data_IF_610338665591
#
_entry.id   IF_610338665591
#
_cell.length_a   1.000
_cell.length_b   1.000
_cell.length_c   1.000
_cell.angle_alpha   90.00
_cell.angle_beta   90.00
_cell.angle_gamma   90.00
#
_symmetry.space_group_name_H-M   'P 1'
#
loop_
_entity.id
_entity.type
_entity.pdbx_description
1 polymer ?
#
# COMPACT_ATOMS: atom_id res chain seq x y z
N UNK A 1 -15.16 -6.79 32.95
CA UNK A 1 -16.86 -6.68 31.74
C UNK A 1 -16.41 -5.39 31.06
N UNK A 2 -15.70 -5.04 29.40
CA UNK A 2 -15.08 -4.32 29.07
C UNK A 2 -16.80 -3.88 27.92
N UNK A 3 -15.82 -2.45 27.56
CA UNK A 3 -17.03 -1.51 26.61
C UNK A 3 -17.70 -2.40 25.57
N UNK A 4 -16.99 -2.95 25.18
CA UNK A 4 -16.67 -4.00 23.54
C UNK A 4 -17.88 -5.10 24.43
N UNK A 5 -17.70 -5.69 25.34
CA UNK A 5 -19.14 -6.66 25.81
C UNK A 5 -20.49 -5.60 25.98
N UNK A 6 -20.49 -4.52 26.46
CA UNK A 6 -21.61 -3.57 26.34
C UNK A 6 -22.07 -3.06 24.88
N UNK A 7 -20.96 -3.10 23.78
CA UNK A 7 -21.24 -2.89 22.66
C UNK A 7 -22.04 -3.91 21.78
N UNK A 8 -21.18 -5.55 22.23
CA UNK A 8 -21.76 -6.53 21.80
C UNK A 8 -23.44 -6.51 22.35
N UNK A 9 -23.36 -6.38 23.57
CA UNK A 9 -24.73 -6.49 24.53
C UNK A 9 -25.87 -5.65 23.57
N UNK A 10 -24.99 -4.24 23.19
CA UNK A 10 -26.10 -3.18 22.51
C UNK A 10 -26.47 -3.54 21.40
N UNK A 11 -25.51 -4.50 20.28
CA UNK A 11 -25.91 -4.53 18.70
C UNK A 11 -26.83 -5.63 18.78
N UNK A 12 -27.04 -6.35 20.24
CA UNK A 12 -28.57 -7.64 19.78
C UNK A 12 -29.28 -7.04 20.08
N UNK A 13 -30.00 -5.83 20.66
CA UNK A 13 -30.88 -5.07 20.27
C UNK A 13 -31.14 -3.58 19.52
N UNK A 14 -30.23 -3.54 18.45
CA UNK A 14 -29.66 -2.96 17.23
C UNK A 14 -29.75 -3.72 16.20
N UNK A 15 -30.62 -4.80 15.44
CA UNK A 15 -31.11 -5.32 14.36
C UNK A 15 -32.55 -4.69 14.05
N UNK A 16 -32.79 -3.77 13.60
CA UNK A 16 -34.29 -3.87 12.69
C UNK A 16 -33.66 -1.82 12.06
N UNK A 17 -33.04 -1.57 10.86
CA UNK A 17 -33.17 -0.92 9.74
C UNK A 17 -32.59 0.42 9.79
N UNK A 18 -32.13 0.93 10.81
CA UNK A 18 -31.67 2.44 10.56
C UNK A 18 -30.17 2.70 11.14
N UNK A 19 -29.68 1.77 10.93
CA UNK A 19 -28.06 2.71 11.28
C UNK A 19 -27.06 2.04 10.59
N UNK A 20 -27.11 1.45 9.40
CA UNK A 20 -25.87 1.09 8.54
C UNK A 20 -25.57 2.11 7.47
N UNK A 21 -26.50 3.76 7.07
CA UNK A 21 -26.41 4.18 6.58
C UNK A 21 -25.70 5.82 6.57
N UNK A 22 -25.78 5.76 7.97
CA UNK A 22 -25.43 7.41 8.44
C UNK A 22 -23.53 7.25 9.17
N UNK A 23 -22.96 5.89 9.43
CA UNK A 23 -21.60 5.59 10.14
C UNK A 23 -20.58 5.09 9.01
N UNK A 24 -20.87 5.15 8.00
CA UNK A 24 -19.73 4.50 6.70
C UNK A 24 -18.63 5.19 6.86
N UNK A 25 -18.27 6.28 7.55
CA UNK A 25 -17.25 7.81 7.28
C UNK A 25 -16.56 7.14 8.39
N UNK A 26 -16.75 6.63 9.78
CA UNK A 26 -15.62 6.79 10.83
C UNK A 26 -15.34 5.22 11.05
N UNK A 27 -14.43 5.51 11.94
CA UNK A 27 -13.81 4.00 12.49
C UNK A 27 -14.57 3.27 13.40
N UNK A 28 -15.22 2.16 13.65
CA UNK A 28 -15.78 1.67 14.30
C UNK A 28 -15.02 0.92 15.29
N UNK A 29 -14.99 0.57 16.68
CA UNK A 29 -13.74 0.01 17.37
C UNK A 29 -14.13 -1.92 17.68
N UNK A 30 -14.88 -1.98 16.94
CA UNK A 30 -15.31 -3.48 16.63
C UNK A 30 -14.34 -4.36 15.84
N UNK A 31 -14.28 -2.75 14.05
CA UNK A 31 -13.84 -3.62 13.05
C UNK A 31 -11.81 -3.22 13.88
N UNK A 32 -11.44 -2.37 14.59
CA UNK A 32 -10.21 -2.64 15.52
C UNK A 32 -10.03 -3.60 16.04
N UNK A 33 -10.64 -4.29 16.60
CA UNK A 33 -10.70 -5.71 17.34
C UNK A 33 -10.67 -6.72 16.63
N UNK A 34 -11.19 -6.53 15.26
CA UNK A 34 -11.12 -7.78 14.08
C UNK A 34 -9.64 -7.11 13.64
N UNK A 35 -9.42 -6.13 12.97
CA UNK A 35 -7.98 -6.19 12.35
C UNK A 35 -7.03 -6.53 13.59
N UNK A 36 -6.51 -6.03 14.31
CA UNK A 36 -5.97 -6.55 15.55
C UNK A 36 -5.52 -8.02 15.31
N UNK A 37 -6.71 -8.92 15.43
CA UNK A 37 -6.45 -10.20 15.72
C UNK A 37 -6.27 -10.57 14.20
N UNK A 38 -6.94 -10.19 12.79
CA UNK A 38 -5.95 -10.71 11.79
C UNK A 38 -4.54 -10.39 12.11
N UNK A 39 -4.28 -9.15 12.35
CA UNK A 39 -2.87 -8.77 12.37
C UNK A 39 -2.07 -9.92 12.81
N UNK A 40 -2.44 -10.03 14.31
CA UNK A 40 -2.17 -11.43 14.96
C UNK A 40 -1.65 -12.51 14.52
N UNK A 41 -2.54 -13.18 13.46
CA UNK A 41 -2.56 -14.08 12.66
C UNK A 41 -1.54 -13.91 11.93
N UNK A 42 -1.49 -12.78 11.27
CA UNK A 42 -0.48 -12.35 10.18
C UNK A 42 1.25 -12.49 10.63
N UNK A 43 1.01 -12.31 12.01
CA UNK A 43 2.51 -12.03 12.08
C UNK A 43 2.54 -13.32 12.96
N UNK A 44 1.71 -14.11 13.05
CA UNK A 44 2.24 -15.96 14.02
C UNK A 44 3.17 -16.57 13.07
N UNK A 45 4.49 -16.88 14.07
CA UNK A 45 5.28 -17.66 13.45
C UNK A 45 5.79 -18.91 14.44
N UNK A 46 5.54 -19.93 14.14
CA UNK A 46 6.45 -20.96 14.67
C UNK A 46 7.52 -20.96 15.17
N UNK A 47 8.15 -20.83 16.33
CA UNK A 47 9.59 -20.70 16.84
C UNK A 47 9.81 -21.78 17.05
N UNK A 48 8.92 -22.83 17.84
CA UNK A 48 9.85 -24.18 18.74
C UNK A 48 8.62 -25.44 18.71
N UNK A 49 8.42 -26.47 18.61
CA UNK A 49 7.46 -27.52 19.00
C UNK A 49 6.43 -26.98 19.97
N UNK A 50 5.43 -26.80 18.81
CA UNK A 50 4.46 -26.45 20.16
C UNK A 50 3.95 -25.35 20.78
N UNK A 51 5.07 -23.99 20.02
CA UNK A 51 5.27 -22.50 20.51
C UNK A 51 5.41 -21.89 19.12
N UNK A 52 3.78 -20.79 18.80
CA UNK A 52 4.29 -19.62 18.17
C UNK A 52 4.21 -18.59 18.61
N UNK A 53 4.72 -17.68 18.22
CA UNK A 53 4.86 -16.38 18.71
C UNK A 53 4.31 -15.61 17.97
N UNK A 54 3.29 -14.45 18.63
CA UNK A 54 2.89 -13.16 17.26
C UNK A 54 3.17 -11.93 18.11
N UNK A 55 3.46 -10.81 17.43
CA UNK A 55 3.54 -9.43 17.46
C UNK A 55 3.23 -9.28 18.77
N UNK A 56 3.62 -8.27 19.81
CA UNK A 56 3.03 -8.03 21.39
C UNK A 56 2.80 -6.63 21.45
N UNK A 57 3.36 -5.39 20.37
CA UNK A 57 3.07 -4.50 20.63
C UNK A 57 2.25 -3.90 19.17
N UNK A 58 1.37 -3.20 18.94
CA UNK A 58 0.33 -2.86 17.93
C UNK A 58 0.02 -1.22 18.04
N UNK A 59 0.61 -0.42 17.31
CA UNK A 59 0.00 1.02 16.57
C UNK A 59 -0.90 0.83 15.87
N UNK A 60 -2.07 1.65 16.22
CA UNK A 60 -3.19 1.78 15.35
C UNK A 60 -3.18 3.60 14.90
N UNK A 61 -2.79 3.82 13.59
CA UNK A 61 -2.99 4.58 12.82
C UNK A 61 -4.12 5.06 12.61
N UNK A 62 -4.69 6.38 13.18
CA UNK A 62 -5.84 7.15 12.52
C UNK A 62 -5.86 8.16 11.80
N UNK A 63 -6.87 8.78 11.36
CA UNK A 63 -7.27 10.02 10.57
C UNK A 63 -7.22 10.76 11.79
N UNK A 64 -7.12 12.04 11.46
CA UNK A 64 -7.25 13.16 12.42
C UNK A 64 -8.89 13.13 13.57
N UNK A 65 -9.48 13.08 12.39
CA UNK A 65 -11.01 13.35 12.85
C UNK A 65 -11.26 12.04 13.23
N UNK A 66 -10.64 10.56 13.42
CA UNK A 66 -11.18 9.74 13.92
C UNK A 66 -10.22 9.76 15.51
N UNK A 67 -9.25 9.85 15.66
CA UNK A 67 -8.47 9.96 16.66
C UNK A 67 -9.22 10.68 17.45
N UNK A 68 -8.95 12.26 17.16
CA UNK A 68 -9.99 13.42 18.03
C UNK A 68 -11.08 12.76 18.30
N UNK A 69 -12.07 11.94 17.73
CA UNK A 69 -13.41 11.41 18.29
C UNK A 69 -12.46 10.30 18.90
N UNK A 70 -12.17 9.72 19.13
CA UNK A 70 -11.70 8.21 20.06
C UNK A 70 -10.94 8.98 21.00
N UNK A 71 -9.99 10.02 21.18
CA UNK A 71 -9.16 10.55 22.29
C UNK A 71 -10.38 10.20 24.09
N UNK A 72 -11.20 10.34 23.78
CA UNK A 72 -12.24 10.30 24.99
C UNK A 72 -11.90 8.95 25.70
N UNK A 73 -12.00 8.10 24.58
CA UNK A 73 -12.48 7.14 24.96
C UNK A 73 -11.13 6.05 25.31
N UNK A 74 -10.12 6.41 24.86
CA UNK A 74 -8.66 5.68 24.35
C UNK A 74 -8.24 4.79 25.20
N UNK A 75 -8.44 5.19 26.63
CA UNK A 75 -7.26 4.43 27.68
C UNK A 75 -8.33 2.83 27.84
N UNK A 76 -9.62 3.35 27.57
CA UNK A 76 -10.62 2.05 28.10
C UNK A 76 -10.68 1.48 27.21
N UNK A 77 -10.67 2.26 25.23
CA UNK A 77 -10.50 1.08 24.39
C UNK A 77 -9.13 0.31 24.16
N UNK A 78 -8.27 0.96 24.72
CA UNK A 78 -6.74 0.12 24.55
C UNK A 78 -6.81 -0.80 25.50
N UNK A 79 -7.19 -1.04 26.51
CA UNK A 79 -7.36 -1.99 27.44
C UNK A 79 -8.39 -3.23 26.98
N UNK A 80 -9.35 -2.66 26.33
CA UNK A 80 -10.35 -3.85 25.93
C UNK A 80 -9.79 -4.37 24.68
N UNK A 81 -9.30 -3.54 23.85
CA UNK A 81 -8.49 -4.17 22.42
C UNK A 81 -7.30 -5.36 23.10
N UNK A 82 -6.37 -4.57 24.40
CA UNK A 82 -5.25 -5.57 24.84
C UNK A 82 -6.16 -6.94 24.79
N UNK A 83 -7.31 -7.14 25.51
CA UNK A 83 -7.75 -8.33 26.41
C UNK A 83 -8.23 -8.76 25.56
N UNK A 84 -8.89 -8.41 23.92
CA UNK A 84 -9.01 -9.02 22.97
C UNK A 84 -8.04 -9.91 22.18
N UNK A 85 -6.75 -9.11 22.08
CA UNK A 85 -5.87 -9.94 21.52
C UNK A 85 -5.23 -10.75 22.34
N UNK A 86 -5.05 -10.97 24.16
CA UNK A 86 -4.78 -11.79 25.00
C UNK A 86 -5.88 -12.62 24.66
N UNK A 87 -7.12 -12.59 24.55
CA UNK A 87 -8.01 -14.03 24.35
C UNK A 87 -8.11 -14.90 22.75
N UNK A 88 -7.66 -13.93 22.12
CA UNK A 88 -7.52 -14.23 21.01
C UNK A 88 -6.22 -15.63 20.68
N UNK A 89 -4.81 -15.01 21.73
CA UNK A 89 -3.69 -15.87 21.41
C UNK A 89 -4.16 -17.11 22.41
N UNK A 90 -4.88 -17.15 23.19
CA UNK A 90 -4.96 -18.17 24.04
C UNK A 90 -5.66 -19.12 23.46
N UNK A 91 -6.85 -18.60 22.15
CA UNK A 91 -7.67 -19.75 21.53
C UNK A 91 -6.64 -20.19 20.69
N UNK A 92 -5.85 -19.22 19.92
CA UNK A 92 -4.81 -19.84 18.65
C UNK A 92 -3.61 -20.72 19.34
N UNK A 93 -3.81 -20.72 20.79
CA UNK A 93 -2.56 -21.14 21.03
C UNK A 93 -1.11 -20.34 20.99
N UNK A 94 -1.35 -19.32 20.66
CA UNK A 94 -0.27 -18.06 20.33
C UNK A 94 0.41 -17.84 21.90
N UNK A 95 1.82 -17.48 21.69
CA UNK A 95 2.67 -16.30 22.92
C UNK A 95 3.47 -15.58 22.41
N UNK A 96 3.46 -14.27 23.53
CA UNK A 96 3.65 -13.14 23.18
C UNK A 96 5.81 -13.08 24.11
N UNK A 97 6.23 -12.34 23.22
CA UNK A 97 7.68 -11.98 23.95
C UNK A 97 7.87 -11.01 25.12
N UNK A 98 6.91 -10.56 25.16
CA UNK A 98 6.49 -9.63 26.52
C UNK A 98 5.11 -9.46 26.88
N UNK A 99 4.53 -7.90 27.61
CA UNK A 99 3.22 -7.68 27.38
C UNK A 99 3.00 -7.33 25.98
N UNK A 100 1.35 -7.58 25.79
CA UNK A 100 0.66 -7.06 24.98
C UNK A 100 0.62 -5.35 25.24
N UNK A 101 0.78 -4.75 24.40
CA UNK A 101 0.60 -2.93 24.10
C UNK A 101 -0.17 -2.19 22.58
N UNK A 102 -1.09 -2.11 23.14
CA UNK A 102 -2.03 -1.00 22.12
C UNK A 102 -2.00 0.54 22.31
N UNK A 103 -1.49 0.89 21.04
CA UNK A 103 -1.53 2.71 20.87
C UNK A 103 -1.73 2.89 19.95
N UNK A 104 -2.66 4.32 20.06
CA UNK A 104 -3.05 5.13 19.08
C UNK A 104 -2.24 6.40 18.43
N UNK A 105 -2.04 6.11 17.23
CA UNK A 105 -1.28 7.77 16.73
C UNK A 105 -1.74 8.39 15.56
N UNK A 106 -1.54 9.57 15.21
CA UNK A 106 -2.11 10.35 14.28
C UNK A 106 -1.39 9.99 13.02
N UNK A 107 -2.24 9.94 11.73
CA UNK A 107 -1.17 9.65 10.59
C UNK A 107 -2.05 10.82 9.29
N UNK A 108 -1.30 11.68 9.36
CA UNK A 108 -1.79 12.65 8.15
C UNK A 108 -2.60 12.23 6.95
N UNK A 109 -1.76 11.35 6.05
CA UNK A 109 -2.19 10.67 4.79
C UNK A 109 -3.51 9.71 4.97
N UNK A 110 -4.21 9.51 6.06
CA UNK A 110 -5.10 8.78 6.09
C UNK A 110 -6.61 9.79 6.20
N UNK A 111 -7.22 9.26 5.50
CA UNK A 111 -8.72 9.36 5.37
C UNK A 111 -9.65 9.12 6.80
N UNK A 112 -10.71 10.17 7.18
CA UNK A 112 -11.85 9.72 7.85
C UNK A 112 -12.26 8.29 8.07
N UNK A 113 -12.32 7.33 8.89
CA UNK A 113 -13.15 5.93 9.06
C UNK A 113 -11.72 5.36 7.91
N UNK A 114 -10.73 5.29 7.97
CA UNK A 114 -9.39 4.24 7.05
C UNK A 114 -8.63 4.36 8.84
N UNK A 115 -8.26 3.27 9.11
CA UNK A 115 -7.11 2.94 10.08
C UNK A 115 -5.87 1.99 9.13
N UNK A 116 -4.85 2.20 9.92
CA UNK A 116 -3.91 1.01 9.88
C UNK A 116 -2.96 0.81 10.53
N UNK A 117 -3.09 -0.60 10.92
CA UNK A 117 -2.30 -1.33 11.79
C UNK A 117 -0.45 -1.90 12.13
N UNK A 118 -0.06 -0.91 12.43
CA UNK A 118 1.27 -1.48 12.54
C UNK A 118 2.18 -2.43 13.24
N UNK A 119 2.38 -3.57 13.85
CA UNK A 119 2.77 -4.60 14.72
C UNK A 119 4.02 -4.44 14.50
N UNK A 120 4.86 -4.76 15.60
CA UNK A 120 5.91 -4.98 16.10
C UNK A 120 6.03 -6.27 16.93
N UNK A 121 7.35 -6.61 17.52
CA UNK A 121 7.53 -7.79 18.81
C UNK A 121 8.80 -7.36 19.21
N UNK A 122 8.32 -6.99 20.40
CA UNK A 122 9.33 -6.20 21.52
C UNK A 122 9.12 -6.83 22.96
N UNK A 123 10.31 -7.16 23.22
CA UNK A 123 11.34 -7.58 24.17
C UNK A 123 10.93 -6.89 25.67
N UNK A 124 10.66 -7.06 26.93
CA UNK A 124 10.47 -6.64 27.88
C UNK A 124 11.41 -5.87 28.10
N UNK A 125 12.50 -5.29 28.06
CA UNK A 125 13.37 -4.67 27.36
C UNK A 125 13.50 -3.48 26.58
N UNK A 126 12.19 -3.64 25.76
CA UNK A 126 11.93 -2.38 25.37
C UNK A 126 12.62 -2.51 23.19
N UNK A 127 13.48 -4.04 23.26
CA UNK A 127 14.01 -4.24 22.07
C UNK A 127 13.52 -4.87 21.09
N UNK A 128 13.61 -4.70 19.57
CA UNK A 128 12.93 -5.35 18.69
C UNK A 128 13.16 -7.07 18.85
N UNK A 129 12.29 -7.52 19.11
CA UNK A 129 12.86 -8.90 18.85
C UNK A 129 13.12 -9.31 17.44
N UNK A 130 14.43 -10.69 17.45
CA UNK A 130 14.13 -11.31 16.04
C UNK A 130 12.99 -11.48 15.32
N UNK A 131 12.30 -10.85 14.66
CA UNK A 131 11.25 -11.66 14.17
C UNK A 131 11.39 -13.27 13.41
N UNK A 132 11.01 -14.19 13.76
CA UNK A 132 10.85 -15.23 13.23
C UNK A 132 10.62 -15.15 11.71
N UNK A 133 11.93 -15.48 10.77
CA UNK A 133 12.10 -15.58 9.13
C UNK A 133 10.63 -15.59 8.76
N UNK A 134 10.01 -15.01 8.31
CA UNK A 134 8.26 -15.30 7.30
C UNK A 134 8.68 -16.09 6.52
N UNK A 135 8.03 -17.56 6.86
CA UNK A 135 7.61 -18.89 6.07
C UNK A 135 6.54 -18.64 4.54
N UNK A 136 8.20 -18.06 4.05
CA UNK A 136 7.51 -17.54 2.51
C UNK A 136 7.95 -15.90 1.93
N UNK A 137 8.99 -15.92 1.65
CA UNK A 137 8.89 -14.28 0.64
C UNK A 137 9.93 -13.96 1.04
N UNK A 138 11.26 -13.78 0.36
CA UNK A 138 11.96 -12.55 -0.13
C UNK A 138 11.95 -11.10 1.01
N UNK A 139 13.52 -11.62 1.71
CA UNK A 139 14.25 -10.01 2.04
C UNK A 139 14.58 -8.90 1.22
N UNK A 140 13.50 -7.88 1.00
CA UNK A 140 13.86 -6.48 0.33
C UNK A 140 15.44 -6.45 1.00
N UNK A 141 16.03 -6.60 0.34
CA UNK A 141 17.85 -5.70 0.59
C UNK A 141 17.54 -4.25 0.76
N UNK A 142 17.38 -3.80 2.04
CA UNK A 142 18.01 -2.52 2.92
C UNK A 142 19.38 -2.10 1.91
N UNK A 143 18.74 -1.40 1.26
CA UNK A 143 19.58 0.19 0.11
C UNK A 143 19.48 1.12 0.82
N UNK A 144 20.25 1.04 2.30
CA UNK A 144 20.44 2.37 3.01
C UNK A 144 21.72 3.05 2.17
N UNK A 145 21.37 3.77 1.32
CA UNK A 145 22.53 4.78 0.43
C UNK A 145 22.61 6.04 1.41
N UNK A 146 23.34 6.61 2.48
CA UNK A 146 23.56 7.70 2.79
C UNK A 146 23.79 8.73 1.80
N UNK A 147 23.18 9.69 1.55
CA UNK A 147 23.64 11.25 0.76
C UNK A 147 23.24 12.32 2.34
N UNK A 148 24.34 12.75 2.47
CA UNK A 148 24.47 14.13 2.64
C UNK A 148 25.80 14.52 3.49
N UNK A 149 26.51 15.29 2.78
CA UNK A 149 27.79 15.35 3.10
C UNK A 149 28.06 16.71 4.03
N UNK A 150 29.31 17.01 4.97
CA UNK A 150 29.08 17.73 5.77
C UNK A 150 30.81 17.86 6.25
N UNK A 151 31.38 18.81 5.84
CA UNK A 151 32.95 19.52 5.67
C UNK A 151 33.49 19.66 6.89
N UNK A 152 34.67 19.45 7.62
CA UNK A 152 35.26 20.61 8.10
C UNK A 152 36.70 21.24 7.41
N UNK A 153 36.61 22.31 7.81
CA UNK A 153 37.43 23.35 7.23
C UNK A 153 39.22 22.97 7.58
N UNK A 154 40.59 23.03 6.70
CA UNK A 154 41.44 23.79 7.00
C UNK A 154 42.20 23.75 6.29
N UNK A 155 42.92 24.95 6.17
CA UNK A 155 43.45 25.53 4.98
C UNK A 155 45.23 24.74 4.41
N UNK A 156 45.90 25.49 3.41
CA UNK A 156 46.84 26.27 2.98
C UNK A 156 47.13 26.53 1.66
N UNK A 157 47.63 27.71 1.23
CA UNK A 157 48.14 28.52 -0.02
C UNK A 157 48.86 28.12 -0.34
N UNK A 158 49.60 28.79 -1.46
CA UNK A 158 49.39 29.32 -2.77
C UNK A 158 50.15 28.69 -4.36
N UNK A 159 50.03 28.55 -5.21
CA UNK A 159 50.94 28.72 -6.17
C UNK A 159 50.05 29.57 -7.70
N UNK A 160 50.80 30.33 -7.70
CA UNK A 160 50.57 31.24 -9.35
C UNK A 160 52.12 31.51 -9.49
N UNK A 161 52.43 32.15 -10.85
CA UNK A 161 51.77 32.43 -11.88
C UNK A 161 52.59 32.32 -13.53
N UNK A 162 51.91 32.74 -14.74
CA UNK A 162 52.19 33.07 -15.84
C UNK A 162 52.59 31.78 -16.63
N UNK A 163 52.36 31.92 -18.12
CA UNK A 163 52.26 32.97 -18.94
C UNK A 163 50.97 33.33 -20.10
N UNK A 164 51.16 34.24 -20.27
CA UNK A 164 50.13 34.62 -21.93
C UNK A 164 50.92 34.85 -22.78
N UNK A 165 50.60 35.36 -23.99
CA UNK A 165 49.86 35.10 -25.40
C UNK A 165 50.05 34.68 -26.70
N UNK A 166 49.43 34.81 -27.22
CA UNK A 166 49.36 35.23 -29.19
C UNK A 166 48.73 34.33 -29.96
N UNK A 167 48.09 35.03 -31.33
CA UNK A 167 46.86 34.40 -32.28
C UNK A 167 46.81 34.20 -33.47
N UNK A 168 45.38 33.88 -33.54
CA UNK A 168 45.01 34.12 -35.34
C UNK A 168 45.57 33.49 -36.41
N UNK A 169 44.40 32.38 -37.24
CA UNK A 169 44.37 32.52 -38.47
C UNK A 169 43.15 31.55 -38.52
N UNK A 170 42.19 32.03 -39.31
CA UNK A 170 41.37 32.93 -40.23
C UNK A 170 39.83 32.12 -40.61
N UNK A 171 38.65 32.85 -40.37
CA UNK A 171 37.76 32.53 -40.87
C UNK A 171 37.64 31.98 -42.10
N UNK A 172 36.36 31.21 -43.04
CA UNK A 172 34.88 31.95 -43.15
C UNK A 172 33.91 30.96 -42.71
N UNK A 173 32.82 31.57 -42.86
CA UNK A 173 31.12 31.12 -42.78
C UNK A 173 30.93 30.45 -44.29
N UNK A 174 30.04 29.15 -44.26
CA UNK A 174 28.87 29.37 -45.23
C UNK A 174 27.68 27.98 -44.19
N UNK A 175 27.31 28.37 -44.55
CA UNK A 175 25.89 27.71 -44.72
C UNK A 175 25.25 26.70 -43.70
N UNK A 176 23.43 26.20 -43.65
CA UNK A 176 23.15 25.14 -42.97
C UNK A 176 23.20 23.78 -43.77
N UNK A 177 23.42 22.83 -43.47
CA UNK A 177 23.92 21.67 -44.18
C UNK A 177 22.48 20.64 -43.54
N UNK A 178 21.06 20.87 -44.05
CA UNK A 178 20.00 19.87 -43.66
C UNK A 178 20.89 18.78 -43.66
N UNK A 179 19.92 17.68 -43.45
CA UNK A 179 20.40 16.56 -43.34
C UNK A 179 19.54 15.69 -43.11
N UNK A 180 18.71 14.37 -43.66
CA UNK A 180 17.71 14.13 -45.17
C UNK A 180 16.79 13.60 -44.48
N UNK A 181 15.63 13.52 -45.12
CA UNK A 181 14.33 13.12 -44.76
C UNK A 181 14.37 11.46 -43.92
N UNK A 182 13.88 11.86 -43.45
CA UNK A 182 13.36 10.42 -42.50
C UNK A 182 12.44 9.38 -43.46
N UNK A 183 12.52 8.70 -43.73
CA UNK A 183 12.06 7.11 -44.45
C UNK A 183 10.53 7.51 -43.62
N UNK A 184 8.92 7.34 -44.55
CA UNK A 184 8.34 7.50 -43.78
C UNK A 184 8.34 6.02 -42.99
N UNK A 185 7.97 5.91 -41.84
CA UNK A 185 8.10 4.60 -40.91
C UNK A 185 6.82 4.22 -41.98
N UNK A 186 7.32 2.73 -41.47
CA UNK A 186 5.97 1.88 -42.43
C UNK A 186 4.47 2.16 -41.97
N UNK A 187 3.47 2.43 -41.97
CA UNK A 187 2.36 2.92 -41.71
C UNK A 187 2.09 2.04 -40.84
N UNK A 188 1.24 2.22 -39.62
CA UNK A 188 1.04 1.09 -38.58
C UNK A 188 0.09 0.06 -39.16
N UNK A 189 0.47 -1.14 -39.44
CA UNK A 189 -0.13 -2.46 -39.48
C UNK A 189 -1.77 -1.85 -38.70
N UNK A 190 -3.16 -2.50 -39.84
CA UNK A 190 -4.12 -2.06 -38.84
C UNK A 190 -3.63 -2.75 -37.18
N UNK A 191 -4.16 -1.43 -36.67
CA UNK A 191 -4.20 -1.88 -34.72
C UNK A 191 -5.12 -2.74 -34.42
N UNK A 192 -5.01 -4.32 -34.29
CA UNK A 192 -5.82 -4.83 -33.85
C UNK A 192 -5.72 -4.41 -32.14
N UNK A 193 -7.42 -4.60 -32.09
CA UNK A 193 -7.70 -3.86 -30.67
C UNK A 193 -8.35 -4.26 -29.62
N UNK A 194 -7.88 -4.92 -28.87
CA UNK A 194 -9.38 -5.54 -27.91
C UNK A 194 -9.96 -4.38 -27.18
N UNK A 195 -11.28 -5.55 -26.58
CA UNK A 195 -12.41 -4.85 -25.59
C UNK A 195 -11.70 -5.32 -24.41
N UNK A 196 -11.45 -4.48 -23.51
CA UNK A 196 -11.36 -4.94 -22.20
C UNK A 196 -11.94 -5.10 -21.39
N UNK A 197 -12.54 -5.77 -20.34
CA UNK A 197 -13.38 -5.64 -19.10
C UNK A 197 -12.72 -5.71 -17.81
N UNK A 198 -13.45 -5.61 -16.79
CA UNK A 198 -12.89 -6.34 -15.42
C UNK A 198 -14.11 -6.34 -14.80
N UNK A 199 -14.22 -7.73 -13.70
CA UNK A 199 -15.13 -7.87 -13.20
C UNK A 199 -14.90 -7.81 -11.61
N UNK A 200 -15.90 -6.93 -10.83
CA UNK A 200 -15.23 -6.73 -9.36
C UNK A 200 -16.36 -7.23 -9.00
N UNK A 201 -16.58 -7.90 -7.51
CA UNK A 201 -17.77 -8.40 -7.15
C UNK A 201 -18.87 -8.33 -7.52
N UNK A 202 -18.82 -9.31 -9.04
CA UNK A 202 -20.05 -9.87 -9.62
C UNK A 202 -20.48 -8.89 -10.65
N UNK A 203 -19.61 -7.65 -10.90
CA UNK A 203 -20.05 -6.20 -11.97
C UNK A 203 -18.80 -6.33 -12.64
N UNK A 204 -19.27 -6.40 -13.88
CA UNK A 204 -18.50 -6.02 -15.01
C UNK A 204 -18.28 -4.44 -15.94
N UNK A 205 -17.14 -4.01 -15.71
CA UNK A 205 -17.29 -2.43 -16.39
C UNK A 205 -16.14 -2.88 -17.70
N UNK A 206 -16.30 -2.31 -18.63
CA UNK A 206 -15.62 -2.04 -19.53
C UNK A 206 -14.53 -1.14 -19.20
N UNK A 207 -13.14 -1.23 -19.88
CA UNK A 207 -11.86 -0.59 -19.86
C UNK A 207 -12.00 0.41 -21.10
N UNK A 208 -11.66 1.63 -21.09
CA UNK A 208 -11.28 2.85 -22.22
C UNK A 208 -9.88 2.11 -22.34
N UNK A 209 -9.96 2.82 -23.81
CA UNK A 209 -8.29 2.86 -24.19
C UNK A 209 -7.74 3.88 -23.47
N UNK A 210 -6.43 4.40 -23.50
CA UNK A 210 -5.40 4.68 -22.58
C UNK A 210 -5.78 4.57 -20.88
N UNK A 211 -5.20 4.97 -20.32
CA UNK A 211 -5.12 4.62 -18.32
C UNK A 211 -6.66 4.57 -18.13
N UNK A 212 -7.17 3.45 -17.10
CA UNK A 212 -8.11 3.61 -16.27
C UNK A 212 -7.84 3.16 -14.93
N UNK A 213 -8.19 4.01 -14.26
CA UNK A 213 -7.41 4.30 -12.55
C UNK A 213 -8.59 3.13 -11.84
N UNK A 214 -7.75 2.32 -11.17
CA UNK A 214 -8.41 1.76 -9.80
C UNK A 214 -8.03 1.74 -8.82
N UNK A 215 -9.24 1.96 -7.80
CA UNK A 215 -8.96 2.49 -6.29
C UNK A 215 -10.16 2.63 -5.84
N UNK A 216 -10.07 2.75 -4.00
CA UNK A 216 -11.31 3.26 -2.86
C UNK A 216 -11.65 4.07 -3.35
N UNK A 217 -11.80 5.52 -4.03
CA UNK A 217 -12.19 6.75 -3.89
C UNK A 217 -12.53 7.15 -5.33
N UNK A 218 -13.95 7.73 -5.57
CA UNK A 218 -14.57 7.76 -6.84
C UNK A 218 -13.99 9.41 -6.78
N UNK A 219 -13.26 10.17 -5.91
CA UNK A 219 -12.60 11.01 -6.68
C UNK A 219 -11.34 11.25 -7.59
N UNK A 220 -10.88 10.57 -7.55
CA UNK A 220 -9.23 9.78 -7.89
C UNK A 220 -9.22 8.49 -8.55
N UNK A 221 -10.38 7.86 -8.76
CA UNK A 221 -9.94 6.61 -9.49
C UNK A 221 -11.55 6.79 -10.52
N UNK A 222 -11.09 6.03 -11.93
CA UNK A 222 -12.04 6.02 -13.25
C UNK A 222 -13.02 4.67 -12.54
N UNK A 223 -12.29 3.73 -12.17
CA UNK A 223 -13.22 2.14 -11.06
C UNK A 223 -13.12 2.31 -9.63
N UNK A 224 -14.28 1.93 -9.34
CA UNK A 224 -14.01 2.14 -7.42
C UNK A 224 -14.19 0.79 -7.11
N UNK A 225 -12.98 0.52 -6.20
CA UNK A 225 -13.01 -0.89 -5.58
C UNK A 225 -13.67 -1.12 -4.47
N UNK A 226 -14.96 -0.61 -3.14
CA UNK A 226 -14.85 -1.02 -2.16
C UNK A 226 -14.66 -2.13 -1.41
N UNK A 227 -13.48 -1.97 -0.91
CA UNK A 227 -12.31 -2.56 0.21
C UNK A 227 -11.39 -1.78 0.77
N UNK A 228 -11.66 -1.97 2.16
CA UNK A 228 -10.93 -1.31 2.79
C UNK A 228 -9.27 -1.39 2.90
N UNK A 229 -8.68 -2.65 2.00
CA UNK A 229 -7.78 -2.55 1.77
C UNK A 229 -6.89 -1.97 0.29
N UNK A 230 -7.63 -1.43 -0.01
CA UNK A 230 -7.14 -0.89 -1.59
C UNK A 230 -7.30 0.65 -1.10
N UNK A 231 -5.89 1.65 -1.86
CA UNK A 231 -5.62 2.17 -2.02
C UNK A 231 -6.57 3.58 -2.72
N UNK A 232 -6.86 4.36 -2.11
CA UNK A 232 -7.87 5.83 -3.21
C UNK A 232 -6.97 5.77 -4.32
N UNK A 233 -5.89 5.76 -4.73
CA UNK A 233 -5.31 5.13 -6.42
C UNK A 233 -4.54 4.18 -6.09
N UNK A 234 -4.84 2.81 -6.32
CA UNK A 234 -4.16 1.77 -6.17
C UNK A 234 -3.34 1.56 -7.45
N UNK A 235 -3.97 1.18 -8.57
CA UNK A 235 -3.75 0.64 -9.42
C UNK A 235 -4.43 1.36 -10.62
N UNK A 236 -3.22 1.08 -11.97
CA UNK A 236 -4.02 1.74 -13.41
C UNK A 236 -3.80 -0.33 -14.00
N UNK A 237 -4.95 0.51 -15.42
CA UNK A 237 -4.61 -1.02 -16.13
C UNK A 237 -4.54 0.21 -17.61
N UNK A 238 -3.31 -0.11 -18.68
CA UNK A 238 -3.45 1.43 -19.47
C UNK A 238 -3.36 0.26 -20.96
N UNK A 239 -4.67 0.56 -21.30
CA UNK A 239 -4.89 -0.35 -22.74
C UNK A 239 -4.97 0.58 -23.51
N UNK A 240 -3.63 0.02 -24.52
CA UNK A 240 -3.24 0.19 -26.02
C UNK A 240 -3.28 -0.43 -27.09
N UNK A 241 -4.44 -0.71 -28.15
CA UNK A 241 -4.15 -0.97 -28.98
C UNK A 241 -4.94 -2.11 -28.31
N UNK A 242 -4.03 -3.50 -28.83
CA UNK A 242 -4.14 -5.15 -28.65
C UNK A 242 -3.45 -5.49 -27.57
N UNK A 243 -2.99 -4.46 -26.37
CA UNK A 243 -2.26 -4.87 -24.91
C UNK A 243 -3.07 -4.63 -23.57
N UNK A 244 -2.75 -4.96 -22.73
CA UNK A 244 -3.21 -4.09 -21.51
C UNK A 244 -1.69 -4.27 -20.77
N UNK A 245 -1.73 -3.51 -19.82
CA UNK A 245 -0.79 -2.93 -18.95
C UNK A 245 -0.94 -2.40 -17.30
N UNK A 246 -0.99 -3.27 -16.63
CA UNK A 246 -1.37 -3.35 -15.09
C UNK A 246 0.23 -2.61 -14.18
N UNK A 247 -0.01 -1.15 -13.25
CA UNK A 247 0.86 -1.01 -13.16
C UNK A 247 0.25 -0.35 -11.25
N UNK A 248 1.01 -0.91 -10.58
CA UNK A 248 1.07 -0.43 -8.99
C UNK A 248 1.05 0.98 -8.92
N UNK A 249 0.51 1.80 -8.59
CA UNK A 249 0.89 3.35 -8.05
C UNK A 249 0.98 3.73 -6.79
N UNK A 250 1.82 2.92 -6.33
CA UNK A 250 2.44 2.90 -5.02
C UNK A 250 1.41 2.52 -3.55
N UNK A 251 0.80 1.40 -3.69
CA UNK A 251 -0.93 1.22 -3.05
C UNK A 251 -0.01 0.89 -1.50
N UNK A 252 -0.68 0.97 -0.38
CA UNK A 252 -0.01 0.62 0.29
C UNK A 252 -0.50 -0.82 1.02
N UNK A 253 -1.29 -1.59 0.32
CA UNK A 253 -0.99 -3.27 0.47
C UNK A 253 0.03 -3.85 -0.60
N UNK A 254 0.01 -2.94 -1.68
CA UNK A 254 0.63 -3.59 -3.06
C UNK A 254 -0.73 -4.62 -3.72
N UNK A 255 -0.52 -3.86 -4.99
CA UNK A 255 -1.55 -5.28 -6.15
C UNK A 255 -0.61 -6.42 -6.12
N UNK A 256 -1.45 -7.32 -6.28
CA UNK A 256 -0.72 -8.89 -6.39
C UNK A 256 -1.32 -9.37 -7.79
N UNK A 257 -0.57 -10.27 -8.76
CA UNK A 257 -1.37 -10.71 -9.65
C UNK A 257 -0.79 -11.95 -9.92
N UNK A 258 -2.06 -12.94 -9.86
CA UNK A 258 -1.08 -14.86 -9.42
C UNK A 258 -0.50 -15.10 -8.47
N UNK A 259 -0.72 -14.09 -7.06
CA UNK A 259 -0.16 -14.21 -5.95
C UNK A 259 1.32 -13.51 -5.78
N UNK A 260 1.63 -12.60 -6.62
CA UNK A 260 2.89 -12.30 -6.56
C UNK A 260 2.43 -10.60 -6.39
N UNK A 261 3.59 -10.13 -5.91
CA UNK A 261 3.64 -8.31 -6.38
C UNK A 261 3.46 -7.48 -7.46
N UNK A 262 2.74 -7.20 -8.07
CA UNK A 262 2.74 -6.56 -9.19
C UNK A 262 3.36 -5.28 -9.27
N UNK A 263 4.55 -4.34 -9.84
CA UNK A 263 4.85 -3.19 -9.96
C UNK A 263 4.14 -2.67 -11.39
N UNK A 264 4.51 -3.25 -12.40
CA UNK A 264 4.08 -3.05 -13.83
C UNK A 264 4.00 -4.62 -14.71
N UNK A 265 2.79 -4.89 -14.90
CA UNK A 265 2.75 -6.28 -15.86
C UNK A 265 2.18 -6.36 -17.24
N UNK A 266 2.20 -6.81 -18.17
CA UNK A 266 0.98 -6.92 -19.28
C UNK A 266 0.24 -7.83 -18.61
N UNK A 267 -1.09 -8.01 -18.75
CA UNK A 267 -2.28 -8.79 -18.80
C UNK A 267 -2.64 -9.24 -19.96
N UNK A 268 -2.98 -11.05 -19.25
CA UNK A 268 -3.89 -11.73 -20.07
C UNK A 268 -5.62 -11.90 -19.93
N UNK A 269 -6.37 -12.80 -21.13
CA UNK A 269 -7.48 -12.34 -20.68
C UNK A 269 -7.45 -14.25 -19.50
N UNK A 270 -8.72 -13.55 -18.55
CA UNK A 270 -8.15 -14.88 -17.62
C UNK A 270 -7.69 -14.21 -16.06
N UNK A 271 -6.89 -13.16 -16.59
CA UNK A 271 -5.45 -13.25 -15.87
C UNK A 271 -6.91 -12.26 -14.05
N UNK A 272 -6.29 -12.57 -12.83
CA UNK A 272 -7.04 -12.26 -11.59
C UNK A 272 -5.91 -11.12 -11.10
N UNK A 273 -6.30 -9.97 -10.39
CA UNK A 273 -5.54 -8.78 -9.96
C UNK A 273 -5.88 -8.95 -8.05
N UNK A 274 -5.00 -9.01 -7.05
CA UNK A 274 -5.74 -8.87 -5.68
C UNK A 274 -5.16 -7.72 -5.52
N UNK A 275 -6.34 -6.34 -5.04
CA UNK A 275 -6.16 -5.50 -4.43
C UNK A 275 -6.44 -5.07 -3.22
N UNK A 276 -5.73 -5.35 -1.91
CA UNK A 276 -6.84 -5.27 -0.72
C UNK A 276 -7.10 -6.87 -0.67
N UNK A 277 -8.57 -6.98 -0.38
CA UNK A 277 -9.10 -8.25 -0.55
C UNK A 277 -10.53 -8.77 -1.63
N UNK A 278 -10.52 -7.49 -2.62
CA UNK A 278 -11.03 -7.36 -3.22
C UNK A 278 -10.23 -8.17 -4.78
N UNK A 279 -10.94 -8.96 -5.50
CA UNK A 279 -10.18 -9.52 -6.48
C UNK A 279 -10.73 -8.84 -8.21
N UNK A 280 -10.12 -9.08 -8.97
CA UNK A 280 -10.20 -7.64 -9.92
C UNK A 280 -9.82 -8.88 -11.03
N UNK A 281 -11.03 -9.08 -11.78
CA UNK A 281 -11.29 -10.58 -12.79
C UNK A 281 -11.04 -9.62 -14.45
N UNK A 282 -9.74 -10.17 -14.67
CA UNK A 282 -9.71 -9.06 -16.33
C UNK A 282 -10.00 -10.05 -17.58
N UNK A 283 -10.84 -9.53 -18.10
CA UNK A 283 -11.35 -10.11 -19.50
C UNK A 283 -10.62 -9.34 -20.66
N UNK A 284 -10.47 -10.12 -21.83
CA UNK A 284 -9.97 -9.43 -23.06
C UNK A 284 -10.80 -10.25 -24.49
N UNK A 285 -11.29 -8.95 -25.20
CA UNK A 285 -12.00 -10.14 -26.70
C UNK A 285 -10.98 -9.14 -27.75
N UNK A 286 -10.76 -9.93 -28.80
CA UNK A 286 -10.43 -8.87 -30.28
C UNK A 286 -11.86 -8.30 -31.03
N UNK A 287 -11.64 -6.72 -30.80
CA UNK A 287 -12.38 -5.73 -31.30
C UNK A 287 -12.41 -6.32 -32.46
N UNK A 288 -14.09 -6.69 -33.13
CA UNK A 288 -14.21 -7.28 -34.62
C UNK A 288 -14.49 -6.37 -35.63
#
# INVERSE_FOLDING_TARGET
MGLLDRFEKGLENVVNGAFAKAFRSQVEPVELAGALRREADNKAAVVSRGRTLTANHYVIELSQTDHDRLSGLESELRSDLRQVIGDHAVEQAYSFVGPVSVEFALADDLDTGMYRVVSSTQRPDGSPAAQPANRGGYDPISRANPIVGESPNSGSRPVTPRSTPEPARSAPAAAPRQNPAARPAPAPAPARTIEASVTIDGRTQMLRQGTNTFGRSSSSSDLVIDDPGVSRRHFEIVVEGDRAVANDLGSTNGTLLHGRKLTSATLSDGDVLLAGEAEVHYNERDAQ
#
